data_IF_040967316349
#
_entry.id   IF_040967316349
#
_cell.length_a   1.000
_cell.length_b   1.000
_cell.length_c   1.000
_cell.angle_alpha   90.00
_cell.angle_beta   90.00
_cell.angle_gamma   90.00
#
_symmetry.space_group_name_H-M   'P 1'
#
loop_
_entity.id
_entity.type
_entity.pdbx_description
1 polymer ?
#
# COMPACT_ATOMS: atom_id res chain seq x y z
N UNK A 1 -27.80 15.89 -4.80
CA UNK A 1 -26.18 15.03 -5.35
C UNK A 1 -26.02 13.35 -5.02
N UNK A 2 -26.06 12.96 -3.64
CA UNK A 2 -25.80 11.52 -2.77
C UNK A 2 -27.10 10.84 -3.56
N UNK A 3 -28.36 11.00 -3.91
CA UNK A 3 -29.38 9.96 -4.81
C UNK A 3 -28.15 9.77 -5.88
N UNK A 4 -27.41 10.30 -6.75
CA UNK A 4 -27.11 9.93 -8.30
C UNK A 4 -26.27 9.33 -8.08
N UNK A 5 -25.32 9.14 -7.21
CA UNK A 5 -23.93 9.51 -6.86
C UNK A 5 -23.51 7.64 -7.05
N UNK A 6 -24.33 6.54 -6.76
CA UNK A 6 -24.09 5.50 -7.52
C UNK A 6 -23.76 5.26 -8.61
N UNK A 7 -25.27 5.88 -9.41
CA UNK A 7 -25.12 5.76 -10.72
C UNK A 7 -24.54 6.39 -11.82
N UNK A 8 -23.76 7.74 -11.27
CA UNK A 8 -22.90 8.54 -11.97
C UNK A 8 -21.25 7.67 -11.77
N UNK A 9 -21.35 7.38 -10.39
CA UNK A 9 -19.68 6.46 -9.91
C UNK A 9 -19.80 4.96 -10.75
N UNK A 10 -21.11 4.27 -10.53
CA UNK A 10 -21.08 3.06 -11.89
C UNK A 10 -20.38 3.22 -13.47
N UNK A 11 -21.28 4.68 -14.15
CA UNK A 11 -21.11 5.00 -15.19
C UNK A 11 -19.34 5.46 -15.67
N UNK A 12 -19.16 6.11 -14.60
CA UNK A 12 -17.55 6.39 -14.58
C UNK A 12 -16.77 5.33 -14.65
N UNK A 13 -16.88 4.51 -13.66
CA UNK A 13 -16.40 2.90 -13.46
C UNK A 13 -15.91 2.55 -14.28
N UNK A 14 -17.12 2.33 -15.41
CA UNK A 14 -16.59 1.32 -16.81
C UNK A 14 -15.69 2.25 -17.48
N UNK A 15 -14.85 2.97 -17.59
CA UNK A 15 -14.04 4.28 -18.25
C UNK A 15 -12.83 3.68 -17.60
N UNK A 16 -12.97 3.48 -16.27
CA UNK A 16 -11.38 3.26 -15.53
C UNK A 16 -10.82 2.15 -16.22
N UNK A 17 -11.49 0.56 -16.70
CA UNK A 17 -10.57 -0.04 -17.88
C UNK A 17 -10.93 -0.07 -18.76
N UNK A 18 -11.07 1.48 -19.43
CA UNK A 18 -10.76 1.13 -21.09
C UNK A 18 -9.63 0.87 -21.38
N UNK A 19 -9.58 0.48 -22.88
CA UNK A 19 -8.14 0.36 -23.73
C UNK A 19 -7.29 1.32 -23.80
N UNK A 20 -8.48 2.55 -24.30
CA UNK A 20 -7.91 4.12 -24.48
C UNK A 20 -7.39 4.32 -23.34
N UNK A 21 -6.31 5.11 -23.29
CA UNK A 21 -5.63 5.76 -21.99
C UNK A 21 -5.84 7.01 -21.91
N UNK A 22 -6.35 7.69 -22.61
CA UNK A 22 -7.03 9.32 -22.65
C UNK A 22 -8.30 8.92 -21.97
N UNK A 23 -8.99 7.96 -22.59
CA UNK A 23 -10.39 8.02 -21.74
C UNK A 23 -9.99 7.48 -19.99
N UNK A 24 -9.31 6.73 -19.90
CA UNK A 24 -9.09 6.42 -18.50
C UNK A 24 -8.48 7.53 -17.37
N UNK A 25 -7.11 8.51 -18.07
CA UNK A 25 -7.25 9.33 -17.97
C UNK A 25 -8.30 10.66 -17.22
N UNK A 26 -9.10 10.72 -18.26
CA UNK A 26 -10.38 11.46 -17.67
C UNK A 26 -11.59 10.60 -16.02
N UNK A 27 -11.67 9.34 -16.55
CA UNK A 27 -12.65 8.87 -15.70
C UNK A 27 -11.36 8.91 -14.47
N UNK A 28 -10.17 8.30 -14.34
CA UNK A 28 -9.35 9.15 -13.02
C UNK A 28 -9.54 10.68 -12.62
N UNK A 29 -9.53 10.89 -13.84
CA UNK A 29 -9.64 12.67 -12.69
C UNK A 29 -10.85 13.36 -12.64
N UNK A 30 -12.09 12.91 -13.12
CA UNK A 30 -13.32 12.79 -12.73
C UNK A 30 -13.97 12.24 -11.35
N UNK A 31 -12.90 11.16 -11.32
CA UNK A 31 -13.58 10.08 -9.50
C UNK A 31 -12.89 10.61 -8.63
N UNK A 32 -11.70 11.46 -8.60
CA UNK A 32 -10.60 11.57 -8.10
C UNK A 32 -11.51 13.22 -7.54
N UNK A 33 -11.58 14.28 -8.73
CA UNK A 33 -12.11 15.81 -8.05
C UNK A 33 -13.78 15.64 -7.59
N UNK A 34 -14.33 14.06 -7.48
CA UNK A 34 -15.51 13.68 -7.09
C UNK A 34 -15.39 13.27 -5.82
N UNK A 35 -13.96 12.81 -5.01
CA UNK A 35 -13.69 13.01 -3.90
C UNK A 35 -13.67 14.16 -3.11
N UNK A 36 -13.41 14.93 -3.80
CA UNK A 36 -12.96 16.77 -3.30
C UNK A 36 -14.71 17.38 -2.79
N UNK A 37 -15.90 16.86 -3.35
CA UNK A 37 -16.73 17.54 -3.44
C UNK A 37 -17.75 16.21 -2.35
N UNK A 38 -17.59 15.43 -1.91
CA UNK A 38 -18.05 14.11 -1.60
C UNK A 38 -16.93 13.25 -1.12
N UNK A 39 -17.22 12.82 0.14
CA UNK A 39 -16.49 12.04 0.91
C UNK A 39 -15.79 11.04 0.42
N UNK A 40 -14.63 10.85 0.73
CA UNK A 40 -13.78 9.85 -0.34
C UNK A 40 -14.19 8.65 -0.02
N UNK A 41 -14.75 8.03 1.44
CA UNK A 41 -15.22 6.48 1.49
C UNK A 41 -16.45 6.26 1.26
N UNK A 42 -17.10 7.20 0.71
CA UNK A 42 -18.54 7.05 -0.18
C UNK A 42 -18.18 6.45 -1.41
N UNK A 43 -17.49 7.57 -2.13
CA UNK A 43 -16.78 7.35 -3.54
C UNK A 43 -16.33 5.68 -3.25
N UNK A 44 -15.26 5.42 -2.77
CA UNK A 44 -14.29 4.09 -2.46
C UNK A 44 -15.58 2.82 -2.18
N UNK A 45 -16.50 3.27 -1.42
CA UNK A 45 -17.39 1.77 -0.92
C UNK A 45 -17.97 1.69 -2.22
N UNK A 46 -18.45 2.68 -3.34
CA UNK A 46 -19.03 2.08 -4.26
C UNK A 46 -18.12 1.47 -5.18
N UNK A 47 -16.84 2.25 -5.04
CA UNK A 47 -15.61 1.68 -6.59
C UNK A 47 -15.39 -0.07 -5.99
N UNK A 48 -15.02 -0.22 -4.51
CA UNK A 48 -14.58 -1.58 -3.59
C UNK A 48 -15.18 -2.96 -3.87
N UNK A 49 -17.14 -2.33 -4.82
CA UNK A 49 -17.97 -3.61 -5.30
C UNK A 49 -17.65 -3.90 -6.14
N UNK A 50 -16.46 -3.87 -6.85
CA UNK A 50 -16.09 -4.05 -8.14
C UNK A 50 -14.58 -4.81 -8.17
N UNK A 51 -14.30 -4.61 -7.17
CA UNK A 51 -13.38 -5.57 -6.78
C UNK A 51 -12.71 -6.78 -7.49
N UNK A 52 -13.47 -7.12 -7.71
CA UNK A 52 -13.41 -8.95 -8.07
C UNK A 52 -13.91 -8.83 -9.84
N UNK A 53 -13.86 -7.54 -10.42
CA UNK A 53 -14.34 -7.54 -11.61
C UNK A 53 -13.14 -8.18 -12.55
N UNK A 54 -13.78 -9.28 -13.73
CA UNK A 54 -13.07 -10.01 -14.74
C UNK A 54 -11.93 -8.53 -15.46
N UNK A 55 -12.13 -7.85 -15.30
CA UNK A 55 -11.02 -7.19 -16.02
C UNK A 55 -10.04 -6.44 -15.24
N UNK A 56 -8.75 -6.74 -15.33
CA UNK A 56 -7.80 -7.20 -14.12
C UNK A 56 -7.63 -5.29 -14.42
N UNK A 57 -7.51 -4.31 -15.35
CA UNK A 57 -6.97 -3.31 -15.63
C UNK A 57 -7.69 -2.26 -14.50
N UNK A 58 -9.56 -3.11 -14.88
CA UNK A 58 -10.74 -1.96 -13.44
C UNK A 58 -10.28 -2.49 -12.08
N UNK A 59 -9.67 -4.01 -11.87
CA UNK A 59 -9.14 -4.07 -10.75
C UNK A 59 -7.90 -2.86 -10.09
N UNK A 60 -7.31 -3.27 -11.02
CA UNK A 60 -5.81 -2.16 -10.55
C UNK A 60 -6.47 -0.89 -10.37
N UNK A 61 -6.88 -0.05 -11.30
CA UNK A 61 -7.79 1.07 -11.18
C UNK A 61 -8.47 1.51 -10.37
N UNK A 62 -9.19 0.50 -9.39
CA UNK A 62 -9.90 0.03 -8.51
C UNK A 62 -8.58 0.56 -6.99
N UNK A 63 -8.02 -0.34 -7.05
CA UNK A 63 -7.00 -0.42 -5.97
C UNK A 63 -6.04 1.03 -6.29
N UNK A 64 -5.93 1.37 -7.18
CA UNK A 64 -5.07 3.15 -7.45
C UNK A 64 -6.00 4.34 -7.08
N UNK A 65 -7.14 3.98 -6.64
CA UNK A 65 -8.33 5.21 -6.70
C UNK A 65 -8.28 4.75 -4.94
N UNK A 66 -8.17 3.88 -3.81
CA UNK A 66 -7.66 4.27 -2.73
C UNK A 66 -6.15 4.51 -2.49
N UNK A 67 -5.18 4.00 -3.13
CA UNK A 67 -4.03 4.54 -2.75
C UNK A 67 -3.95 6.28 -2.99
N UNK A 68 -4.74 6.93 -3.91
CA UNK A 68 -4.90 8.13 -4.22
C UNK A 68 -5.63 9.14 -3.04
N UNK A 69 -6.19 7.84 -3.28
CA UNK A 69 -7.47 8.57 -1.82
C UNK A 69 -6.73 8.94 -0.64
N UNK A 70 -5.69 7.60 -0.51
CA UNK A 70 -4.94 7.50 1.19
C UNK A 70 -4.08 9.26 1.15
N UNK A 71 -3.79 8.79 -0.25
CA UNK A 71 -1.98 10.17 -0.07
C UNK A 71 -3.14 11.15 -0.11
N UNK A 72 -3.94 11.52 -0.59
CA UNK A 72 -4.80 13.05 -0.85
C UNK A 72 -5.16 13.74 0.25
N UNK A 73 -6.43 12.85 1.17
CA UNK A 73 -6.85 13.09 2.32
C UNK A 73 -6.40 12.62 3.64
N UNK A 74 -7.06 13.48 4.55
CA UNK A 74 -6.55 13.29 6.26
C UNK A 74 -6.87 12.02 6.42
N UNK A 75 -6.31 11.28 7.27
CA UNK A 75 -6.59 10.11 7.82
C UNK A 75 -7.78 10.32 8.67
N UNK A 76 -7.88 10.90 8.98
CA UNK A 76 -9.39 10.77 9.85
C UNK A 76 -10.75 10.68 8.61
N UNK A 77 -10.78 10.79 7.85
CA UNK A 77 -11.71 10.10 6.58
C UNK A 77 -11.55 9.10 6.48
N UNK A 78 -10.77 8.35 6.46
CA UNK A 78 -10.85 6.52 6.46
C UNK A 78 -11.17 5.62 7.95
N UNK A 79 -11.95 4.64 7.58
CA UNK A 79 -11.90 3.84 8.20
C UNK A 79 -10.81 2.84 7.97
N UNK A 80 -10.03 2.49 8.24
CA UNK A 80 -8.66 1.67 8.09
C UNK A 80 -9.10 0.14 7.75
N UNK A 81 -9.93 -0.25 8.43
CA UNK A 81 -9.90 -1.96 8.69
C UNK A 81 -10.75 -2.36 7.48
N UNK A 82 -12.06 -1.75 7.16
CA UNK A 82 -12.47 -2.10 5.88
C UNK A 82 -12.11 -1.83 4.51
N UNK A 83 -11.00 -1.19 4.54
CA UNK A 83 -10.00 -0.62 3.24
C UNK A 83 -8.97 -1.50 3.42
N UNK A 84 -8.44 -2.10 4.28
CA UNK A 84 -7.21 -3.52 4.56
C UNK A 84 -7.82 -4.92 4.08
N UNK A 85 -9.08 -5.12 4.60
CA UNK A 85 -9.71 -6.08 4.12
C UNK A 85 -10.15 -5.95 2.61
N UNK A 86 -10.98 -5.43 2.09
CA UNK A 86 -11.46 -4.96 0.94
C UNK A 86 -10.38 -5.10 -0.59
N UNK A 87 -9.00 -4.62 0.15
CA UNK A 87 -7.63 -4.81 -1.00
C UNK A 87 -6.92 -5.65 -0.60
N UNK A 88 -6.76 -6.63 0.56
CA UNK A 88 -5.80 -7.59 0.77
C UNK A 88 -6.18 -8.82 0.15
N UNK A 89 -7.47 -9.21 -0.79
CA UNK A 89 -7.47 -10.54 -1.77
C UNK A 89 -6.71 -10.02 -2.93
N UNK A 90 -6.33 -8.93 -3.39
CA UNK A 90 -6.05 -8.45 -4.50
C UNK A 90 -4.18 -7.92 -4.57
N UNK A 91 -3.97 -8.46 -3.48
CA UNK A 91 -2.53 -9.06 -3.29
C UNK A 91 -1.88 -10.29 -3.59
N UNK A 92 -3.00 -11.32 -3.76
CA UNK A 92 -2.67 -12.64 -4.10
C UNK A 92 -3.41 -12.69 -5.79
N UNK A 93 -3.39 -11.25 -6.63
CA UNK A 93 -4.47 -10.99 -7.59
C UNK A 93 -3.52 -12.25 -8.76
N UNK A 94 -4.40 -12.75 -9.71
CA UNK A 94 -4.01 -13.67 -10.51
C UNK A 94 -2.62 -12.91 -11.86
N UNK A 95 -2.89 -11.20 -11.54
CA UNK A 95 -2.28 -10.32 -12.56
C UNK A 95 -0.92 -10.14 -11.55
N UNK A 96 0.20 -9.30 -12.30
CA UNK A 96 1.13 -8.81 -11.58
C UNK A 96 0.73 -7.76 -11.26
N UNK A 97 0.18 -6.64 -12.38
CA UNK A 97 -0.04 -5.34 -12.39
C UNK A 97 -0.85 -5.08 -10.81
N UNK A 98 -2.21 -5.96 -10.67
CA UNK A 98 -3.14 -5.99 -9.74
C UNK A 98 -2.10 -6.10 -8.37
N UNK A 99 -1.61 -6.98 -8.42
CA UNK A 99 -0.37 -7.46 -6.88
C UNK A 99 0.30 -6.59 -6.88
N UNK A 100 1.35 -5.45 -7.66
CA UNK A 100 2.15 -4.34 -7.66
C UNK A 100 1.12 -3.55 -6.92
N UNK A 101 -0.13 -2.69 -7.91
CA UNK A 101 -0.84 -2.00 -7.02
C UNK A 101 -1.38 -2.02 -5.63
N UNK A 102 -1.87 -3.92 -5.52
CA UNK A 102 -2.14 -3.79 -3.58
C UNK A 102 -1.04 -3.42 -3.40
N UNK A 103 0.13 -3.68 -3.08
CA UNK A 103 1.57 -3.96 -2.21
C UNK A 103 2.01 -2.17 -2.51
N UNK A 104 2.06 -1.41 -3.44
CA UNK A 104 1.94 -0.05 -3.29
C UNK A 104 0.40 0.57 -2.30
N UNK A 105 -0.41 0.33 -2.98
CA UNK A 105 -1.73 0.43 -1.29
C UNK A 105 -1.42 0.53 -0.31
N UNK A 106 -0.87 -0.78 0.08
CA UNK A 106 -0.61 -1.24 0.93
C UNK A 106 0.38 -0.87 2.10
N UNK A 107 1.28 0.14 1.45
CA UNK A 107 2.38 0.97 1.78
C UNK A 107 1.87 2.35 2.50
N UNK A 108 1.00 2.87 1.32
CA UNK A 108 0.14 4.09 1.44
C UNK A 108 -0.54 4.06 2.79
N UNK A 109 -1.21 2.98 3.17
CA UNK A 109 -2.33 2.26 3.98
C UNK A 109 -1.69 2.29 5.42
N UNK A 110 0.01 1.63 5.32
CA UNK A 110 0.45 1.41 6.22
C UNK A 110 1.49 3.43 6.75
N UNK A 111 1.50 3.87 6.15
CA UNK A 111 1.91 5.28 6.47
C UNK A 111 0.87 6.28 6.97
N UNK A 112 -0.16 5.97 6.47
CA UNK A 112 -1.26 7.06 6.68
C UNK A 112 -1.96 6.46 8.34
N UNK A 113 -1.59 5.24 8.32
CA UNK A 113 -2.16 4.46 9.71
C UNK A 113 -1.14 4.75 10.70
N UNK A 114 0.09 5.07 10.81
CA UNK A 114 1.63 5.17 11.61
C UNK A 114 2.38 3.46 11.89
N UNK A 115 3.04 3.22 12.64
CA UNK A 115 3.65 2.45 12.56
C UNK A 115 2.74 2.00 14.06
N UNK A 116 2.48 2.49 14.94
CA UNK A 116 1.54 2.11 16.07
C UNK A 116 0.11 1.32 16.05
N UNK A 117 -0.59 1.50 14.53
CA UNK A 117 -1.80 1.32 14.27
C UNK A 117 -2.13 0.21 13.15
N UNK A 118 -0.69 -0.66 13.18
CA UNK A 118 -0.69 -1.56 12.00
C UNK A 118 -1.55 -3.10 11.78
N UNK A 119 -2.02 -3.09 12.51
CA UNK A 119 -2.94 -4.31 13.74
C UNK A 119 -4.38 -4.72 12.29
N UNK A 120 -4.54 -3.74 11.74
CA UNK A 120 -5.74 -4.34 10.64
C UNK A 120 -5.08 -4.39 9.34
N UNK A 121 -3.95 -3.93 9.10
CA UNK A 121 -3.41 -3.96 7.72
C UNK A 121 -2.37 -5.47 8.22
N UNK A 122 -2.24 -5.88 9.40
CA UNK A 122 -1.81 -7.76 9.54
C UNK A 122 -2.84 -8.87 9.43
N UNK A 123 -4.02 -8.27 10.45
CA UNK A 123 -5.16 -8.99 10.40
C UNK A 123 -5.75 -9.00 9.03
N UNK A 124 -5.82 -8.44 8.16
CA UNK A 124 -6.28 -8.68 6.71
C UNK A 124 -4.95 -9.34 5.40
N UNK A 125 -3.66 -9.18 6.12
CA UNK A 125 -2.53 -10.10 5.31
C UNK A 125 -2.80 -11.42 6.12
N UNK A 126 -2.74 -11.65 7.18
CA UNK A 126 -2.60 -12.85 7.60
C UNK A 126 -4.29 -13.92 7.18
N UNK A 127 -5.26 -13.30 6.85
CA UNK A 127 -6.85 -13.84 6.45
C UNK A 127 -6.43 -13.92 5.10
N UNK A 128 -5.74 -13.52 4.37
CA UNK A 128 -5.87 -14.09 2.92
C UNK A 128 -4.44 -15.22 2.31
N UNK A 129 -3.20 -14.75 3.62
CA UNK A 129 -2.17 -15.81 3.36
C UNK A 129 -2.96 -17.35 3.84
N UNK A 130 -3.73 -17.42 4.80
CA UNK A 130 -4.67 -18.33 5.60
C UNK A 130 -5.44 -19.35 3.98
N UNK A 131 -6.76 -18.09 3.87
CA UNK A 131 -7.51 -18.64 3.10
C UNK A 131 -7.46 -18.51 1.14
N UNK A 132 -6.09 -18.16 0.65
CA UNK A 132 -6.10 -18.25 -0.59
C UNK A 132 -4.13 -19.04 -0.47
N UNK A 133 -4.07 -19.76 0.33
CA UNK A 133 -2.80 -20.16 0.10
C UNK A 133 -1.65 -19.83 -0.44
N UNK A 134 -1.58 -18.61 0.01
CA UNK A 134 -0.78 -18.02 -0.48
C UNK A 134 0.75 -17.38 0.28
N UNK A 135 1.34 -18.50 0.65
CA UNK A 135 2.58 -18.21 1.36
C UNK A 135 3.71 -17.84 0.91
N UNK A 136 4.35 -16.89 1.84
CA UNK A 136 5.04 -16.28 1.34
C UNK A 136 4.52 -14.17 0.90
N UNK A 137 3.10 -14.14 1.19
CA UNK A 137 2.42 -13.10 1.16
C UNK A 137 2.92 -12.29 2.55
N UNK A 138 2.99 -12.49 3.72
CA UNK A 138 3.65 -12.11 4.85
C UNK A 138 4.56 -11.21 4.38
N UNK A 139 5.54 -12.09 4.05
CA UNK A 139 6.69 -11.71 3.63
C UNK A 139 7.43 -10.60 2.85
N UNK A 140 6.33 -10.93 1.76
CA UNK A 140 6.46 -9.91 0.49
C UNK A 140 5.49 -8.37 0.77
N UNK A 141 4.63 -8.30 1.78
CA UNK A 141 4.15 -7.03 2.10
C UNK A 141 5.41 -6.10 2.92
N UNK A 142 5.92 -6.89 4.08
CA UNK A 142 7.31 -7.15 5.04
C UNK A 142 8.10 -6.11 4.26
N UNK A 143 8.70 -6.88 3.45
CA UNK A 143 10.23 -6.36 2.24
C UNK A 143 9.20 -4.87 1.46
N UNK A 144 7.71 -5.22 0.92
CA UNK A 144 7.52 -3.52 0.75
C UNK A 144 7.33 -2.61 1.29
N UNK A 145 7.21 -2.65 2.73
CA UNK A 145 7.14 -1.53 4.02
C UNK A 145 8.51 -1.31 4.32
N UNK A 146 9.44 -1.98 4.18
CA UNK A 146 10.72 -2.23 4.49
C UNK A 146 11.28 -0.93 3.37
N UNK A 147 11.31 -0.89 2.80
CA UNK A 147 11.46 -0.31 1.59
C UNK A 147 11.49 1.37 1.85
N UNK A 148 10.43 2.00 2.67
CA UNK A 148 10.48 3.26 3.17
C UNK A 148 9.94 4.02 1.94
N UNK A 149 9.83 3.84 0.74
CA UNK A 149 9.49 4.70 -0.09
C UNK A 149 7.70 4.63 -0.46
N UNK A 150 7.18 6.12 -0.77
CA UNK A 150 5.95 5.84 -0.93
C UNK A 150 5.75 6.00 -2.50
N UNK A 151 4.05 5.25 -3.19
CA UNK A 151 3.47 5.47 -4.53
C UNK A 151 3.34 7.22 -4.59
N UNK A 152 3.48 8.17 -5.39
CA UNK A 152 3.01 9.35 -5.22
C UNK A 152 1.86 9.59 -6.00
N UNK A 153 1.11 10.54 -5.88
CA UNK A 153 -0.41 10.64 -6.51
C UNK A 153 -0.10 12.45 -7.17
N UNK A 154 -0.41 12.15 -8.30
CA UNK A 154 -0.44 13.99 -9.11
C UNK A 154 -1.94 14.82 -8.65
N UNK A 155 -1.76 15.48 -9.17
CA UNK A 155 -2.80 16.86 -8.86
C UNK A 155 -4.54 15.84 -9.29
N UNK A 156 -4.10 15.49 -10.60
CA UNK A 156 -5.46 14.71 -11.66
C UNK A 156 -5.50 13.43 -10.87
N UNK A 157 -5.07 13.13 -9.71
CA UNK A 157 -5.38 12.18 -9.33
C UNK A 157 -4.48 10.49 -9.54
N UNK A 158 -3.97 10.67 -10.31
CA UNK A 158 -3.21 9.40 -11.36
C UNK A 158 -1.31 9.20 -10.18
N UNK A 159 -1.83 7.78 -9.87
CA UNK A 159 -1.03 6.70 -9.10
C UNK A 159 0.60 6.43 -10.12
N UNK A 160 1.57 6.71 -9.40
CA UNK A 160 2.96 6.20 -9.73
C UNK A 160 3.39 5.54 -8.89
N UNK A 161 4.05 4.43 -9.73
CA UNK A 161 4.27 3.62 -8.44
C UNK A 161 5.58 3.65 -7.93
N UNK A 162 6.39 3.61 -6.92
CA UNK A 162 8.15 3.68 -5.74
C UNK A 162 8.08 2.15 -6.81
N UNK A 163 8.13 1.14 -6.50
CA UNK A 163 8.28 -0.08 -7.29
C UNK A 163 8.83 -0.19 -8.15
N UNK A 164 10.09 -0.44 -9.08
CA UNK A 164 10.04 -0.51 -10.51
C UNK A 164 10.18 -2.43 -10.96
N UNK A 165 9.72 -2.39 -11.54
CA UNK A 165 9.74 -4.13 -11.97
C UNK A 165 10.83 -4.68 -13.04
N UNK A 166 11.56 -5.49 -12.58
CA UNK A 166 12.28 -6.30 -13.84
C UNK A 166 11.93 -6.29 -14.73
N UNK A 167 12.20 -6.47 -16.35
CA UNK A 167 11.83 -7.15 -17.18
C UNK A 167 12.06 -8.16 -17.18
N UNK A 168 10.57 -8.87 -17.53
CA UNK A 168 10.46 -10.60 -17.71
C UNK A 168 11.42 -11.11 -18.68
N UNK A 169 12.60 -10.69 -19.68
CA UNK A 169 13.05 -10.96 -20.74
C UNK A 169 14.95 -11.09 -19.63
N UNK A 170 14.50 -11.17 -18.71
CA UNK A 170 16.09 -10.53 -18.23
C UNK A 170 16.71 -11.75 -17.12
N UNK A 171 16.07 -12.71 -16.40
CA UNK A 171 16.41 -12.89 -15.69
C UNK A 171 15.77 -14.38 -15.49
N UNK A 172 16.63 -15.68 -16.18
CA UNK A 172 16.99 -16.88 -15.39
C UNK A 172 17.86 -17.20 -14.89
N UNK A 173 17.78 -16.88 -13.62
CA UNK A 173 18.87 -17.11 -12.52
C UNK A 173 18.14 -17.65 -11.35
N UNK A 174 17.86 -19.16 -11.07
CA UNK A 174 17.32 -19.31 -10.38
C UNK A 174 17.48 -19.74 -8.56
N UNK A 175 18.77 -19.23 -8.31
CA UNK A 175 18.86 -19.88 -6.90
C UNK A 175 19.34 -18.04 -5.84
N UNK A 176 18.94 -17.04 -6.32
CA UNK A 176 18.82 -15.83 -5.41
C UNK A 176 17.83 -14.99 -6.23
N UNK A 177 16.96 -14.28 -5.46
CA UNK A 177 16.15 -13.01 -5.75
C UNK A 177 17.26 -12.34 -5.15
N UNK A 178 17.87 -11.41 -6.66
CA UNK A 178 18.69 -10.44 -5.99
C UNK A 178 17.04 -8.94 -5.50
N UNK A 179 16.11 -8.95 -5.81
CA UNK A 179 15.13 -7.98 -6.07
C UNK A 179 14.21 -7.85 -4.81
N UNK A 180 14.16 -9.38 -3.91
CA UNK A 180 13.74 -9.01 -2.57
C UNK A 180 11.94 -10.08 -2.63
N UNK A 181 11.45 -10.68 -1.58
CA UNK A 181 10.26 -11.03 -1.66
C UNK A 181 9.46 -10.51 -2.21
N UNK A 182 9.13 -9.17 -2.32
CA UNK A 182 7.82 -8.38 -2.32
C UNK A 182 7.91 -8.24 -4.41
N UNK A 183 8.85 -8.59 -4.80
CA UNK A 183 8.83 -8.71 -5.94
C UNK A 183 9.08 -9.82 -6.51
N UNK A 184 9.56 -10.65 -6.02
CA UNK A 184 9.35 -12.52 -6.70
C UNK A 184 7.82 -12.31 -6.49
N UNK A 185 6.87 -12.24 -5.33
CA UNK A 185 5.89 -12.50 -5.27
C UNK A 185 4.77 -11.76 -6.03
N UNK A 186 5.11 -10.72 -7.15
CA UNK A 186 4.59 -10.01 -7.88
C UNK A 186 4.88 -11.02 -9.49
N UNK A 187 6.24 -10.89 -9.39
CA UNK A 187 6.18 -11.84 -10.61
C UNK A 187 6.07 -13.29 -10.94
N UNK A 188 5.74 -13.77 -9.80
CA UNK A 188 5.30 -15.03 -9.13
C UNK A 188 3.58 -15.27 -10.29
N UNK A 189 2.58 -13.98 -10.22
CA UNK A 189 2.01 -14.02 -10.65
C UNK A 189 1.72 -13.99 -12.17
N UNK A 190 0.53 -14.55 -13.20
CA UNK A 190 0.23 -14.66 -14.52
C UNK A 190 1.42 -12.91 -15.34
N UNK A 191 1.67 -13.14 -15.95
CA UNK A 191 2.05 -12.48 -16.97
C UNK A 191 1.45 -11.42 -17.78
N UNK A 192 0.89 -10.39 -17.56
CA UNK A 192 0.52 -8.99 -18.31
C UNK A 192 1.00 -8.13 -18.97
N UNK A 193 2.25 -8.27 -19.70
CA UNK A 193 2.94 -7.11 -20.92
C UNK A 193 1.83 -6.10 -21.02
N UNK A 194 1.22 -4.70 -20.21
CA UNK A 194 0.40 -4.12 -20.32
C UNK A 194 1.78 -2.82 -21.28
N UNK A 195 1.97 -3.16 -22.33
CA UNK A 195 2.96 -1.99 -22.95
C UNK A 195 1.98 -0.81 -22.56
N UNK A 196 2.86 0.30 -22.22
CA UNK A 196 2.54 1.55 -21.86
C UNK A 196 4.19 2.34 -22.35
N UNK A 197 4.44 2.41 -22.82
CA UNK A 197 5.83 1.99 -23.67
C UNK A 197 5.55 2.35 -25.39
N UNK A 198 5.85 3.64 -25.85
CA UNK A 198 5.63 3.27 -27.48
C UNK A 198 6.69 2.46 -28.14
N UNK A 199 6.64 1.53 -29.39
CA UNK A 199 8.02 1.17 -29.60
C UNK A 199 8.34 2.14 -30.83
N UNK A 200 9.22 2.36 -30.29
CA UNK A 200 10.45 3.15 -31.03
C UNK A 200 10.24 2.47 -32.26
N UNK A 201 9.90 3.82 -33.25
CA UNK A 201 9.66 2.88 -35.01
C UNK A 201 11.43 2.90 -35.88
N UNK A 202 11.73 1.38 -35.48
CA UNK A 202 12.90 1.55 -36.84
C UNK A 202 12.04 0.27 -37.02
N UNK A 203 12.11 0.89 -38.65
CA UNK A 203 12.25 -0.05 -40.06
C UNK A 203 13.36 -0.97 -40.08
N UNK A 204 12.99 -1.93 -40.49
CA UNK A 204 14.33 -2.84 -41.09
C UNK A 204 13.33 -4.20 -41.65
N UNK A 205 13.11 -4.31 -42.99
CA UNK A 205 12.92 -5.12 -43.68
C UNK A 205 13.71 -6.01 -43.98
N UNK A 206 13.54 -7.56 -43.78
CA UNK A 206 14.03 -8.61 -45.10
C UNK A 206 13.56 -9.71 -44.68
N UNK A 207 12.55 -9.99 -45.17
CA UNK A 207 12.45 -11.53 -46.07
C UNK A 207 12.43 -13.01 -45.45
N UNK A 208 11.64 -13.81 -45.86
CA UNK A 208 11.21 -15.01 -45.96
C UNK A 208 11.99 -16.19 -45.68
N UNK A 209 11.38 -17.58 -45.06
CA UNK A 209 11.57 -18.60 -45.31
C UNK A 209 10.63 -19.11 -44.82
N UNK A 210 10.02 -20.51 -45.40
CA UNK A 210 8.95 -21.28 -45.00
C UNK A 210 9.98 -22.43 -44.43
N UNK A 211 9.37 -23.49 -43.98
CA UNK A 211 9.14 -24.23 -43.80
C UNK A 211 8.49 -25.26 -42.54
N UNK A 212 7.25 -26.13 -42.65
CA UNK A 212 7.16 -27.17 -41.21
C UNK A 212 7.40 -28.82 -40.92
N UNK A 213 7.45 -28.86 -40.30
CA UNK A 213 7.87 -30.40 -40.00
C UNK A 213 6.69 -30.43 -38.57
N UNK A 214 5.90 -32.02 -38.64
CA UNK A 214 5.17 -32.18 -37.37
C UNK A 214 5.71 -33.06 -36.28
N UNK A 215 5.49 -33.11 -35.35
CA UNK A 215 5.54 -34.68 -34.69
C UNK A 215 5.55 -34.90 -33.29
N UNK A 216 4.79 -35.91 -32.90
CA UNK A 216 4.57 -36.59 -31.27
C UNK A 216 5.41 -36.78 -30.56
N UNK A 217 4.38 -36.67 -29.19
CA UNK A 217 4.42 -37.92 -27.97
C UNK A 217 5.09 -37.07 -26.40
N UNK A 218 4.25 -37.82 -25.28
CA UNK A 218 3.99 -38.80 -24.91
C UNK A 218 2.97 -38.35 -23.76
N UNK A 219 2.40 -38.89 -23.01
CA UNK A 219 1.75 -39.46 -21.97
C UNK A 219 2.60 -39.42 -20.42
N UNK A 220 2.34 -39.01 -19.23
CA UNK A 220 1.91 -39.86 -18.67
C UNK A 220 1.50 -39.18 -17.46
N UNK A 221 0.77 -39.90 -15.88
CA UNK A 221 0.01 -39.95 -15.49
C UNK A 221 0.62 -39.17 -13.97
N UNK A 222 0.00 -38.75 -12.87
CA UNK A 222 0.27 -39.38 -11.42
C UNK A 222 -0.54 -38.24 -10.78
N UNK A 223 -1.17 -39.09 -9.69
CA UNK A 223 -1.98 -38.19 -8.87
C UNK A 223 -1.12 -37.89 -7.19
N UNK A 224 -1.61 -37.17 -6.58
CA UNK A 224 -1.13 -36.77 -5.01
C UNK A 224 -2.49 -36.82 -4.06
N UNK A 225 -2.63 -37.25 -3.59
CA UNK A 225 -3.25 -37.28 -2.10
C UNK A 225 -3.12 -36.14 -1.09
N UNK A 226 -3.66 -35.25 -1.14
CA UNK A 226 -3.20 -34.52 0.36
C UNK A 226 -4.41 -34.92 1.39
N UNK A 227 -3.55 -35.51 2.68
CA UNK A 227 -4.11 -35.70 4.08
C UNK A 227 -4.54 -34.38 4.82
N UNK A 228 -5.48 -34.57 5.28
CA UNK A 228 -5.94 -33.53 6.32
C UNK A 228 -4.99 -33.49 7.66
N UNK A 229 -4.71 -32.46 8.00
CA UNK A 229 -4.83 -32.14 9.97
C UNK A 229 -4.24 -30.57 9.86
N UNK A 230 -5.29 -30.34 10.89
CA UNK A 230 -4.65 -29.50 12.31
C UNK A 230 -4.80 -28.14 12.30
N UNK A 231 -5.74 -27.38 12.42
CA UNK A 231 -5.54 -25.97 12.85
C UNK A 231 -4.87 -25.70 14.47
N UNK A 232 -3.86 -24.77 13.37
CA UNK A 232 -2.46 -23.93 15.11
C UNK A 232 -2.81 -22.64 14.61
N UNK A 233 -3.60 -22.21 15.43
CA UNK A 233 -3.46 -20.72 15.24
C UNK A 233 -3.11 -20.39 16.40
N UNK A 234 -1.66 -20.05 16.26
CA UNK A 234 -0.29 -19.64 16.71
C UNK A 234 -0.54 -18.30 16.89
N UNK A 235 -0.49 -17.37 17.94
CA UNK A 235 -0.43 -15.97 18.22
C UNK A 235 0.86 -15.95 17.70
N UNK A 236 1.13 -15.12 16.16
CA UNK A 236 2.43 -14.56 15.79
C UNK A 236 2.43 -13.01 16.73
N UNK A 237 3.87 -13.14 16.98
CA UNK A 237 3.77 -11.36 17.75
C UNK A 237 4.35 -10.07 17.07
N UNK A 238 3.83 -9.18 17.32
CA UNK A 238 4.07 -8.06 16.60
C UNK A 238 5.44 -7.74 16.22
N UNK A 239 6.11 -8.53 15.21
CA UNK A 239 7.18 -8.04 14.77
C UNK A 239 7.74 -7.24 13.71
N UNK A 240 6.51 -6.38 13.18
CA UNK A 240 6.74 -5.70 12.01
C UNK A 240 6.91 -4.53 12.05
N UNK A 241 7.53 -3.97 13.77
CA UNK A 241 8.12 -3.13 13.64
C UNK A 241 9.55 -2.84 14.31
N UNK A 242 9.86 -4.03 14.50
CA UNK A 242 11.25 -4.52 15.05
C UNK A 242 11.99 -5.38 13.97
N UNK A 243 12.76 -4.28 13.21
CA UNK A 243 14.59 -4.59 12.73
C UNK A 243 15.67 -4.00 13.27
N UNK A 244 16.62 -5.13 13.83
CA UNK A 244 17.85 -4.65 14.32
C UNK A 244 18.59 -3.32 13.27
N UNK A 245 18.35 -2.24 13.42
CA UNK A 245 18.85 -1.07 13.03
C UNK A 245 19.58 0.22 13.88
N UNK A 246 18.90 -0.01 15.02
CA UNK A 246 19.79 1.15 15.68
C UNK A 246 20.45 0.60 16.95
N UNK A 247 21.77 0.27 16.46
CA UNK A 247 22.96 -0.06 17.68
C UNK A 247 23.80 1.39 17.21
N UNK A 248 23.95 2.63 17.48
CA UNK A 248 24.76 3.55 18.06
C UNK A 248 26.27 3.03 18.75
N UNK A 249 27.41 3.03 18.22
CA UNK A 249 28.27 2.63 19.38
C UNK A 249 28.59 3.81 20.43
N UNK A 250 28.57 3.10 21.52
CA UNK A 250 28.76 3.91 22.59
C UNK A 250 30.36 3.81 22.61
N UNK A 251 30.87 5.00 22.61
CA UNK A 251 32.58 5.42 22.76
C UNK A 251 32.29 5.99 24.58
N UNK A 252 33.14 4.70 24.87
CA UNK A 252 33.79 4.41 26.22
C UNK A 252 34.48 5.83 26.61
N UNK A 253 34.24 6.75 27.08
CA UNK A 253 35.45 7.45 27.99
C UNK A 253 35.33 7.75 29.68
N UNK A 254 36.32 7.45 30.24
CA UNK A 254 36.73 7.48 31.56
C UNK A 254 36.24 8.91 32.09
N UNK A 255 35.82 9.04 33.70
CA UNK A 255 36.14 9.81 34.66
C UNK A 255 35.21 9.76 36.50
N UNK A 256 35.62 8.87 36.96
CA UNK A 256 36.24 9.28 38.19
C UNK A 256 36.52 10.37 38.67
N UNK A 257 35.47 10.81 39.77
CA UNK A 257 35.80 11.28 40.92
C UNK A 257 34.47 10.67 41.99
N UNK A 258 34.63 9.88 43.07
CA UNK A 258 33.72 10.34 43.86
C UNK A 258 34.14 11.17 45.42
N UNK A 259 33.25 11.58 46.09
CA UNK A 259 33.34 12.15 47.18
C UNK A 259 33.88 13.12 48.09
N UNK A 260 33.18 14.24 48.29
CA UNK A 260 34.10 15.61 49.57
C UNK A 260 33.05 16.38 49.45
N UNK A 261 31.95 16.41 50.60
CA UNK A 261 31.32 17.30 51.62
C UNK A 261 31.77 18.90 51.37
N UNK A 262 30.68 19.68 51.78
CA UNK A 262 30.45 20.53 53.09
C UNK A 262 29.49 21.85 52.95
N UNK A 263 28.76 21.98 54.08
CA UNK A 263 28.13 23.49 54.22
C UNK A 263 27.07 24.37 53.56
N UNK A 264 26.22 24.35 53.43
CA UNK A 264 25.42 24.89 55.10
C UNK A 264 24.02 25.70 54.96
N UNK A 265 23.31 25.77 55.94
CA UNK A 265 21.55 26.69 56.19
C UNK A 265 21.30 27.60 55.22
N UNK A 266 20.11 27.58 54.21
CA UNK A 266 19.09 27.98 55.21
C UNK A 266 17.32 27.43 55.22
N UNK A 267 16.86 26.85 55.71
CA UNK A 267 15.52 26.98 55.81
C UNK A 267 14.45 28.09 55.99
N UNK A 268 13.32 28.48 55.59
CA UNK A 268 12.47 29.21 56.57
C UNK A 268 11.99 30.18 55.11
N UNK A 269 10.50 30.77 55.15
CA UNK A 269 9.28 30.10 55.57
C UNK A 269 8.34 30.85 54.63
N UNK A 270 7.12 30.73 54.63
CA UNK A 270 6.22 30.72 54.17
C UNK A 270 5.87 32.39 54.65
N UNK A 271 5.04 33.03 53.34
CA UNK A 271 3.89 33.61 53.95
C UNK A 271 3.96 35.68 53.20
N UNK A 272 2.57 35.73 52.54
CA UNK A 272 1.95 37.00 52.40
C UNK A 272 2.10 38.40 51.40
N UNK A 273 1.24 37.88 50.44
CA UNK A 273 0.00 38.90 50.07
C UNK A 273 0.14 39.86 49.91
N UNK A 274 0.79 40.98 49.15
CA UNK A 274 0.20 42.08 48.47
C UNK A 274 -0.56 42.22 46.98
N UNK A 275 -1.23 42.45 46.15
CA UNK A 275 -1.97 43.38 45.89
C UNK A 275 -1.56 44.70 44.77
N UNK A 276 -2.10 44.62 43.73
CA UNK A 276 -1.88 45.92 42.61
C UNK A 276 -1.68 45.31 41.45
N UNK A 277 -2.33 45.02 40.39
CA UNK A 277 -3.35 45.98 38.87
C UNK A 277 -4.17 45.47 38.68
N UNK A 278 -5.63 46.32 38.84
CA UNK A 278 -6.56 46.05 38.31
C UNK A 278 -6.82 47.24 37.54
N UNK A 279 -7.50 46.52 36.23
CA UNK A 279 -8.02 47.59 35.18
C UNK A 279 -7.23 47.86 33.81
N UNK A 280 -8.07 47.73 32.82
CA UNK A 280 -8.28 48.18 31.71
C UNK A 280 -9.48 46.97 31.36
N UNK A 281 -10.80 47.50 30.93
CA UNK A 281 -11.50 46.45 30.29
C UNK A 281 -13.18 47.54 30.44
N UNK A 282 -13.44 48.19 29.92
CA UNK A 282 -14.42 49.15 29.63
C UNK A 282 -15.11 49.03 27.92
N UNK A 283 -16.13 48.89 27.17
CA UNK A 283 -17.20 48.46 28.15
C UNK A 283 -18.20 48.44 26.83
N UNK A 284 -19.91 47.87 26.44
CA UNK A 284 -20.30 48.00 25.38
C UNK A 284 -21.04 49.13 25.38
N UNK A 285 -21.28 49.65 23.95
CA UNK A 285 -22.54 50.37 23.78
C UNK A 285 -24.24 49.84 24.02
N UNK A 286 -25.18 50.29 24.67
CA UNK A 286 -26.44 50.29 24.30
C UNK A 286 -27.10 51.90 25.30
N UNK A 287 -28.09 52.57 24.58
CA UNK A 287 -29.00 53.20 24.79
C UNK A 287 -28.74 54.51 24.60
#
# INVERSE_FOLDING_TARGET
MRRFLKTFVTSVLKRLGDSKLVVREHAIRVIHKLMHYIRPTEVLGNLLQFKDSRNPRLREEIVNRVTAAVLTFPSYNFEFLPLCEAVAPLLADIKRRVRLSALECFAALAQAMGPTRLVPLVTAVDAVEINCDADGLLAAVQARLARRILPRCNEDGAVTYAITLPSSAGTQNRNTSAWGPDIDWIMAASGSSSSSTPPSRSKEISDIDQNGQSSIGKLTDMNKLKSQDGIFLSKRDNSWLNTPGDILPQTINNQVIGNGTCYEQSQKLNEDTREDKVKQVIGVNSE
#
